data_IF_226708567661
#
_entry.id   IF_226708567661
#
_cell.length_a   1.000
_cell.length_b   1.000
_cell.length_c   1.000
_cell.angle_alpha   90.00
_cell.angle_beta   90.00
_cell.angle_gamma   90.00
#
_symmetry.space_group_name_H-M   'P 1'
#
loop_
_entity.id
_entity.type
_entity.pdbx_description
1 polymer ?
#
# COMPACT_ATOMS: atom_id res chain seq x y z
N UNK A 1 -17.98 73.82 -35.32
CA UNK A 1 -17.11 73.21 -36.56
C UNK A 1 -17.06 71.44 -36.31
N UNK A 2 -18.13 70.81 -36.91
CA UNK A 2 -17.29 69.33 -37.65
C UNK A 2 -16.80 68.32 -36.17
N UNK A 3 -17.28 67.71 -36.20
CA UNK A 3 -16.97 66.02 -36.29
C UNK A 3 -15.41 65.41 -37.10
N UNK A 4 -15.09 63.99 -36.71
CA UNK A 4 -16.08 63.33 -36.69
C UNK A 4 -15.25 61.91 -36.08
N UNK A 5 -15.99 61.09 -36.19
CA UNK A 5 -15.86 59.30 -35.69
C UNK A 5 -15.50 58.54 -37.00
N UNK A 6 -15.08 57.56 -36.96
CA UNK A 6 -14.97 56.62 -37.55
C UNK A 6 -15.55 55.16 -37.12
N UNK A 7 -16.71 54.48 -37.99
CA UNK A 7 -16.97 53.34 -37.70
C UNK A 7 -16.14 52.18 -38.04
N UNK A 8 -16.00 50.39 -37.53
CA UNK A 8 -15.34 49.32 -37.97
C UNK A 8 -15.30 49.09 -39.60
N UNK A 9 -14.21 48.38 -39.52
CA UNK A 9 -13.97 46.59 -38.96
C UNK A 9 -12.73 45.87 -39.10
N UNK A 10 -12.65 44.70 -38.71
CA UNK A 10 -11.99 43.86 -39.00
C UNK A 10 -11.05 43.19 -38.47
N UNK A 11 -10.77 41.85 -37.77
CA UNK A 11 -9.78 40.57 -37.73
C UNK A 11 -8.66 41.15 -36.12
N UNK A 12 -9.07 40.48 -35.22
CA UNK A 12 -8.14 40.26 -34.11
C UNK A 12 -7.96 38.64 -33.44
N UNK A 13 -7.44 37.97 -34.41
CA UNK A 13 -6.70 36.40 -33.59
C UNK A 13 -7.37 35.64 -33.20
N UNK A 14 -7.92 34.62 -33.23
CA UNK A 14 -8.51 33.07 -33.12
C UNK A 14 -6.95 32.51 -32.19
N UNK A 15 -6.13 33.23 -31.29
CA UNK A 15 -4.54 32.46 -31.12
C UNK A 15 -4.20 32.58 -29.72
N UNK A 16 -5.18 33.04 -28.69
CA UNK A 16 -4.54 33.18 -27.27
C UNK A 16 -5.37 32.11 -26.69
N UNK A 17 -6.62 31.24 -27.20
CA UNK A 17 -7.10 30.28 -26.19
C UNK A 17 -6.99 29.28 -26.71
N UNK A 18 -6.01 29.02 -27.32
CA UNK A 18 -5.71 27.58 -27.50
C UNK A 18 -4.62 26.84 -26.96
N UNK A 19 -3.04 27.82 -26.51
CA UNK A 19 -2.38 27.65 -25.69
C UNK A 19 -2.52 27.63 -24.20
N UNK A 20 -3.77 27.59 -23.69
CA UNK A 20 -4.13 27.07 -22.21
C UNK A 20 -4.37 25.47 -22.11
N UNK A 21 -4.73 25.14 -23.32
CA UNK A 21 -5.40 23.30 -23.30
C UNK A 21 -3.72 22.91 -23.61
N UNK A 22 -3.03 23.61 -23.89
CA UNK A 22 -1.43 23.21 -24.28
C UNK A 22 -0.63 22.33 -22.62
N UNK A 23 -1.21 23.55 -22.28
CA UNK A 23 0.01 23.54 -20.53
C UNK A 23 -1.12 22.01 -20.08
N UNK A 24 -2.52 22.00 -20.44
CA UNK A 24 -3.07 20.91 -19.46
C UNK A 24 -2.82 19.74 -19.34
N UNK A 25 -1.63 19.54 -20.82
CA UNK A 25 -1.01 18.29 -21.51
C UNK A 25 0.29 17.78 -20.72
N UNK A 26 0.98 18.75 -20.46
CA UNK A 26 2.43 18.55 -19.34
C UNK A 26 2.38 18.28 -18.01
N UNK A 27 1.31 18.47 -17.39
CA UNK A 27 0.91 18.05 -15.92
C UNK A 27 1.21 16.61 -15.83
N UNK A 28 0.13 15.80 -16.79
CA UNK A 28 0.05 14.65 -16.78
C UNK A 28 1.20 13.67 -16.25
N UNK A 29 2.58 14.08 -16.86
CA UNK A 29 3.79 13.75 -16.88
C UNK A 29 3.89 13.27 -15.65
N UNK A 30 3.75 14.12 -14.63
CA UNK A 30 4.59 14.05 -13.28
C UNK A 30 3.59 12.85 -12.22
N UNK A 31 2.73 11.95 -12.78
CA UNK A 31 2.18 11.15 -12.25
C UNK A 31 2.15 9.76 -12.29
N UNK A 32 2.11 8.98 -11.07
CA UNK A 32 2.58 7.31 -11.59
C UNK A 32 0.72 6.83 -11.66
N UNK A 33 0.74 6.32 -12.94
CA UNK A 33 -0.67 5.45 -12.67
C UNK A 33 -0.66 4.04 -12.74
N UNK A 34 0.19 3.41 -12.89
CA UNK A 34 0.80 1.83 -12.09
C UNK A 34 -0.22 1.42 -11.30
N UNK A 35 -0.59 2.20 -10.18
CA UNK A 35 -1.89 1.63 -9.52
C UNK A 35 -3.10 1.15 -10.04
N UNK A 36 -3.35 1.85 -11.43
CA UNK A 36 -4.76 1.57 -12.02
C UNK A 36 -5.60 0.04 -12.22
N UNK A 37 -6.63 0.43 -11.23
CA UNK A 37 -7.76 -1.15 -11.51
C UNK A 37 -8.04 -1.04 -12.96
N UNK A 38 -8.60 -2.06 -13.51
CA UNK A 38 -9.39 -2.28 -14.69
C UNK A 38 -10.50 -2.03 -14.36
N UNK A 39 -11.62 -1.20 -15.03
CA UNK A 39 -12.73 -1.06 -15.07
C UNK A 39 -13.24 -2.23 -14.60
N UNK A 40 -13.38 -3.59 -14.27
CA UNK A 40 -13.93 -4.33 -14.23
C UNK A 40 -14.13 -4.80 -12.52
N UNK A 41 -13.15 -4.08 -11.77
CA UNK A 41 -13.00 -4.25 -10.46
C UNK A 41 -13.24 -3.00 -9.48
N UNK A 42 -13.70 -2.06 -10.31
CA UNK A 42 -13.86 -0.29 -9.70
C UNK A 42 -15.37 -0.45 -9.49
N UNK A 43 -16.05 -0.40 -7.89
CA UNK A 43 -17.69 -0.06 -7.51
C UNK A 43 -18.20 -1.33 -6.79
N UNK A 44 -17.81 -1.39 -6.16
CA UNK A 44 -18.95 -2.38 -5.29
C UNK A 44 -19.49 -3.39 -6.14
N UNK A 45 -18.84 -4.57 -6.27
CA UNK A 45 -20.00 -5.57 -5.80
C UNK A 45 -19.09 -7.20 -5.89
N UNK A 46 -18.11 -7.44 -4.91
CA UNK A 46 -17.40 -8.77 -4.65
C UNK A 46 -18.50 -9.56 -3.43
N UNK A 47 -19.14 -9.22 -3.50
CA UNK A 47 -20.11 -10.14 -2.42
C UNK A 47 -21.20 -10.88 -3.04
N UNK A 48 -21.74 -11.01 -4.67
CA UNK A 48 -22.05 -11.80 -5.10
C UNK A 48 -21.64 -13.38 -5.55
N UNK A 49 -20.31 -14.01 -5.47
CA UNK A 49 -19.83 -15.37 -5.88
C UNK A 49 -19.65 -16.25 -4.46
N UNK A 50 -19.56 -15.70 -2.64
CA UNK A 50 -19.53 -16.67 -1.80
C UNK A 50 -20.80 -16.84 -1.12
N UNK A 51 -21.99 -15.89 -1.32
CA UNK A 51 -22.64 -15.73 -0.01
C UNK A 51 -23.98 -16.82 -0.25
N UNK A 52 -23.79 -18.06 -0.60
CA UNK A 52 -25.40 -19.35 -0.57
C UNK A 52 -25.04 -19.55 1.03
N UNK A 53 -25.20 -18.88 1.70
CA UNK A 53 -25.31 -19.18 3.16
C UNK A 53 -25.33 -18.01 3.87
N UNK A 54 -26.61 -17.48 5.29
CA UNK A 54 -26.48 -16.62 6.20
C UNK A 54 -26.83 -15.18 5.81
N UNK A 55 -28.32 -15.14 5.57
CA UNK A 55 -28.55 -13.84 5.89
C UNK A 55 -28.39 -13.79 7.22
N UNK A 56 -28.08 -12.25 7.28
CA UNK A 56 -28.60 -11.18 8.77
C UNK A 56 -28.36 -9.97 8.50
N UNK A 57 -29.27 -9.00 8.48
CA UNK A 57 -29.48 -8.01 8.69
C UNK A 57 -28.56 -6.45 7.98
N UNK A 58 -28.89 -5.53 7.46
CA UNK A 58 -28.51 -4.12 6.58
C UNK A 58 -28.20 -3.27 8.25
N UNK A 59 -27.48 -3.75 9.12
CA UNK A 59 -26.95 -2.82 10.07
C UNK A 59 -25.93 -1.97 9.46
N UNK A 60 -25.80 -0.67 9.02
CA UNK A 60 -24.61 -0.60 8.92
C UNK A 60 -23.48 -0.36 10.54
N UNK A 61 -22.42 -1.54 10.39
CA UNK A 61 -21.68 -1.75 11.67
C UNK A 61 -20.82 -0.54 11.77
N UNK A 62 -20.60 -0.25 12.82
CA UNK A 62 -20.10 0.85 13.19
C UNK A 62 -18.80 0.49 13.61
N UNK A 63 -18.65 -0.70 14.58
CA UNK A 63 -17.47 -1.41 14.62
C UNK A 63 -17.06 -2.74 14.78
N UNK A 64 -16.00 -3.60 14.60
CA UNK A 64 -16.10 -4.67 14.97
C UNK A 64 -16.51 -6.21 16.22
N UNK A 65 -17.89 -6.70 16.04
CA UNK A 65 -18.22 -7.07 16.89
C UNK A 65 -16.83 -8.01 18.33
N UNK A 66 -16.71 -7.66 19.32
CA UNK A 66 -16.10 -8.54 20.17
C UNK A 66 -15.73 -10.19 20.03
N UNK A 67 -16.86 -10.62 19.81
CA UNK A 67 -16.73 -12.21 19.07
C UNK A 67 -15.33 -12.03 17.94
N UNK A 68 -14.97 -11.34 17.07
CA UNK A 68 -13.92 -11.59 16.39
C UNK A 68 -13.08 -11.59 16.74
N UNK A 69 -12.46 -11.65 18.36
CA UNK A 69 -11.24 -11.50 18.93
C UNK A 69 -10.84 -13.04 18.73
N UNK A 70 -12.27 -14.13 18.72
CA UNK A 70 -11.78 -15.69 19.44
C UNK A 70 -11.45 -16.39 17.87
N UNK A 71 -11.96 -15.42 16.60
CA UNK A 71 -11.76 -16.03 15.64
C UNK A 71 -10.10 -16.59 15.33
N UNK A 72 -9.79 -17.97 14.36
CA UNK A 72 -8.77 -18.37 13.90
C UNK A 72 -7.44 -17.84 13.80
N UNK A 73 -6.26 -17.58 14.42
CA UNK A 73 -5.51 -16.58 14.23
C UNK A 73 -4.88 -16.81 12.77
N UNK A 74 -4.77 -15.75 12.25
CA UNK A 74 -4.68 -15.37 10.82
C UNK A 74 -2.95 -14.52 10.71
N UNK A 75 -2.03 -15.29 10.24
CA UNK A 75 -0.76 -14.74 9.60
C UNK A 75 -0.50 -13.51 9.37
N UNK A 76 0.31 -12.30 9.64
CA UNK A 76 0.25 -11.09 8.94
C UNK A 76 0.15 -10.59 7.45
N UNK A 77 1.29 -11.58 6.74
CA UNK A 77 1.13 -11.21 5.25
C UNK A 77 0.11 -11.96 4.65
N UNK A 78 -1.32 -12.83 5.03
CA UNK A 78 -1.65 -13.67 4.92
C UNK A 78 -2.72 -12.56 3.76
N UNK A 79 -2.75 -12.62 2.55
CA UNK A 79 -3.79 -11.58 1.71
C UNK A 79 -5.42 -11.72 1.80
N UNK A 80 -5.69 -12.99 2.73
CA UNK A 80 -6.99 -13.56 3.39
C UNK A 80 -7.06 -12.74 4.60
N UNK A 81 -6.56 -11.80 4.98
CA UNK A 81 -6.52 -11.19 6.29
C UNK A 81 -7.55 -9.40 6.14
N UNK A 82 -8.78 -9.64 6.39
CA UNK A 82 -9.80 -8.60 6.96
C UNK A 82 -9.72 -7.87 7.86
N UNK A 83 -8.95 -7.10 8.05
CA UNK A 83 -8.56 -5.91 9.42
C UNK A 83 -10.08 -4.68 9.35
N UNK A 84 -9.99 -4.98 8.46
CA UNK A 84 -10.99 -3.28 8.25
C UNK A 84 -12.68 -3.37 8.54
N UNK A 85 -13.46 -2.71 8.82
CA UNK A 85 -14.85 -2.66 8.93
C UNK A 85 -15.22 -2.68 7.56
N UNK A 86 -16.24 -4.26 7.31
CA UNK A 86 -16.59 -3.93 5.44
C UNK A 86 -17.97 -2.98 5.52
N UNK A 87 -17.40 -2.74 4.30
CA UNK A 87 -18.53 -1.36 3.49
C UNK A 87 -18.49 0.13 3.96
N UNK A 88 -17.28 0.55 5.15
CA UNK A 88 -16.87 1.55 5.57
C UNK A 88 -15.93 2.37 5.35
N UNK A 89 -15.68 3.63 4.71
CA UNK A 89 -14.33 4.21 4.03
C UNK A 89 -13.51 4.63 4.92
N UNK A 90 -12.60 4.93 4.76
CA UNK A 90 -11.41 5.56 5.32
C UNK A 90 -11.03 7.09 5.17
N UNK A 91 -11.46 8.24 6.27
CA UNK A 91 -11.34 9.43 5.71
C UNK A 91 -9.85 9.89 6.29
N UNK A 92 -9.20 10.34 4.97
CA UNK A 92 -7.34 10.63 4.93
C UNK A 92 -7.82 12.09 5.43
N UNK A 93 -6.99 12.71 6.14
CA UNK A 93 -6.23 14.62 6.16
C UNK A 93 -4.91 14.33 6.82
N UNK A 94 -4.35 15.38 5.89
CA UNK A 94 -2.84 15.67 6.29
C UNK A 94 -3.22 16.70 6.93
N UNK A 95 -2.57 17.17 8.62
CA UNK A 95 -3.13 18.21 9.42
C UNK A 95 -1.48 18.99 9.42
N UNK A 96 -0.47 17.79 10.03
CA UNK A 96 0.79 18.99 10.08
C UNK A 96 2.18 18.71 9.20
N UNK A 97 2.96 19.21 8.83
CA UNK A 97 3.69 19.26 8.00
C UNK A 97 5.36 19.93 9.09
N UNK A 98 6.12 18.73 9.70
CA UNK A 98 6.94 19.69 10.70
C UNK A 98 8.61 19.25 9.64
N UNK A 99 9.26 20.12 9.02
CA UNK A 99 10.08 20.17 8.64
C UNK A 99 11.83 19.68 9.25
N UNK A 100 12.36 18.81 9.14
CA UNK A 100 13.57 18.98 9.82
C UNK A 100 15.03 18.67 8.95
N UNK A 101 15.20 19.94 8.47
CA UNK A 101 16.45 19.83 7.33
C UNK A 101 17.87 19.36 8.44
N UNK A 102 18.16 19.31 9.34
CA UNK A 102 18.88 19.42 10.32
C UNK A 102 19.81 17.70 10.77
N UNK A 103 18.11 16.99 10.92
CA UNK A 103 18.49 15.62 10.95
C UNK A 103 18.52 14.40 9.59
N UNK A 104 17.55 14.89 8.73
CA UNK A 104 17.22 13.66 7.35
C UNK A 104 17.44 14.61 6.25
N UNK A 105 18.55 14.56 5.57
CA UNK A 105 18.92 14.94 4.10
C UNK A 105 18.07 14.96 3.48
N UNK A 106 17.34 13.97 2.86
CA UNK A 106 16.68 13.11 1.77
C UNK A 106 14.59 13.25 1.88
N UNK A 107 14.63 13.43 2.97
CA UNK A 107 13.32 13.30 3.63
C UNK A 107 13.22 13.78 4.00
N UNK A 108 13.08 15.40 4.36
CA UNK A 108 13.14 15.91 5.51
C UNK A 108 11.96 16.44 5.98
N UNK A 109 10.91 16.40 5.41
CA UNK A 109 9.42 16.72 6.33
C UNK A 109 8.50 15.13 6.91
N UNK A 110 8.50 15.57 7.82
CA UNK A 110 7.77 14.63 8.90
C UNK A 110 5.96 15.32 8.57
N UNK A 111 5.04 14.41 8.05
CA UNK A 111 3.51 14.04 7.94
C UNK A 111 2.92 13.89 8.98
N UNK A 112 2.05 14.69 9.76
CA UNK A 112 0.93 13.94 10.39
C UNK A 112 -0.24 13.77 10.05
N UNK A 113 -0.90 12.62 9.80
CA UNK A 113 -1.84 12.16 8.88
C UNK A 113 -2.94 11.78 9.98
N UNK A 114 -4.21 12.13 10.19
CA UNK A 114 -5.15 11.80 10.88
C UNK A 114 -6.31 11.34 9.65
N UNK A 115 -6.56 9.84 10.42
CA UNK A 115 -7.27 8.77 10.08
C UNK A 115 -8.97 8.63 10.71
N UNK A 116 -9.64 8.33 10.10
CA UNK A 116 -10.88 8.08 10.41
C UNK A 116 -11.49 6.96 10.25
N UNK A 117 -11.97 6.09 10.64
CA UNK A 117 -12.34 4.81 10.24
C UNK A 117 -14.14 4.48 10.67
N UNK A 118 -14.83 4.36 10.38
CA UNK A 118 -16.22 4.39 11.25
C UNK A 118 -16.19 5.27 12.99
N UNK A 119 -16.32 4.55 13.87
CA UNK A 119 -16.33 5.65 15.25
C UNK A 119 -15.04 5.58 15.67
N UNK A 120 -13.64 5.13 14.36
CA UNK A 120 -12.55 5.32 15.14
C UNK A 120 -11.58 6.06 14.56
N UNK A 121 -10.52 6.90 15.09
CA UNK A 121 -9.80 7.74 14.94
C UNK A 121 -8.64 7.96 15.42
N UNK A 122 -7.46 7.85 14.77
CA UNK A 122 -6.22 8.41 15.32
C UNK A 122 -5.34 8.65 14.38
N UNK A 123 -4.08 9.01 14.60
CA UNK A 123 -3.02 10.24 13.46
C UNK A 123 -2.09 8.84 14.00
N UNK A 124 -1.28 9.27 12.29
CA UNK A 124 0.17 8.76 11.90
C UNK A 124 1.03 9.67 11.77
N UNK A 125 2.54 9.53 12.15
CA UNK A 125 3.27 10.20 11.39
C UNK A 125 3.90 9.94 10.60
N UNK A 126 3.86 10.01 9.40
CA UNK A 126 4.94 9.79 8.37
C UNK A 126 5.72 10.65 7.72
N UNK A 127 6.76 10.32 6.96
CA UNK A 127 7.59 11.04 5.65
C UNK A 127 7.20 10.34 4.60
N UNK A 128 7.64 11.37 3.25
CA UNK A 128 7.60 10.66 2.38
C UNK A 128 7.61 9.30 1.71
N UNK A 129 9.21 8.59 1.95
CA UNK A 129 9.39 7.73 2.23
C UNK A 129 8.59 6.46 2.25
N UNK A 130 8.20 7.10 3.24
CA UNK A 130 7.53 5.43 3.79
C UNK A 130 6.04 5.42 2.74
N UNK A 131 5.39 6.73 2.11
CA UNK A 131 3.91 7.00 1.02
C UNK A 131 4.64 6.32 -0.47
N UNK A 132 5.97 6.45 -0.34
CA UNK A 132 6.82 5.86 -1.74
C UNK A 132 6.96 4.40 -1.95
N UNK A 133 7.57 4.18 -0.49
CA UNK A 133 7.86 2.91 -0.27
C UNK A 133 6.53 1.81 -0.42
N UNK A 134 5.40 2.18 -0.03
CA UNK A 134 3.59 1.85 -0.01
C UNK A 134 3.41 2.02 -1.46
N UNK A 135 3.75 3.04 -2.02
CA UNK A 135 3.23 2.55 -3.45
C UNK A 135 4.26 1.83 -4.14
N UNK A 136 5.15 1.56 -4.04
CA UNK A 136 6.12 0.71 -4.85
C UNK A 136 6.03 -0.69 -4.61
N UNK A 137 5.32 -1.29 -3.08
CA UNK A 137 4.86 -2.53 -2.74
C UNK A 137 3.76 -2.98 -3.50
N UNK A 138 3.09 -1.73 -3.60
CA UNK A 138 1.43 -2.42 -4.46
C UNK A 138 1.82 -2.38 -5.78
N UNK A 139 2.43 -1.27 -6.64
CA UNK A 139 2.66 -1.40 -7.76
C UNK A 139 3.44 -3.03 -8.01
N UNK A 140 4.57 -3.41 -7.21
CA UNK A 140 5.34 -4.90 -7.53
C UNK A 140 3.78 -6.04 -7.13
N UNK A 141 3.04 -5.57 -6.24
CA UNK A 141 1.87 -6.86 -5.79
C UNK A 141 0.81 -6.41 -7.27
N UNK A 142 0.50 -5.04 -7.66
CA UNK A 142 -0.18 -5.45 -8.73
C UNK A 142 0.69 -5.35 -10.43
N UNK A 143 1.61 -5.72 -10.23
CA UNK A 143 2.31 -6.23 -11.26
C UNK A 143 2.61 -8.22 -11.42
N UNK A 144 2.55 -8.56 -9.73
CA UNK A 144 2.28 -9.48 -9.63
C UNK A 144 0.97 -10.45 -10.06
N UNK A 145 0.15 -9.82 -9.81
CA UNK A 145 -1.46 -10.19 -10.40
C UNK A 145 -1.72 -10.19 -12.29
N UNK A 146 -1.21 -9.24 -12.93
CA UNK A 146 -1.10 -9.17 -13.84
C UNK A 146 -0.18 -9.95 -14.57
N UNK A 147 0.70 -10.79 -14.24
CA UNK A 147 1.87 -11.90 -15.03
C UNK A 147 0.88 -13.11 -14.64
N UNK A 148 0.59 -13.26 -16.18
CA UNK A 148 -0.45 -14.59 -15.95
C UNK A 148 0.35 -15.86 -15.62
N UNK A 149 -0.01 -16.70 -14.72
CA UNK A 149 0.59 -17.89 -14.35
C UNK A 149 0.87 -18.63 -15.38
N UNK A 150 2.19 -19.22 -15.75
CA UNK A 150 2.47 -20.39 -16.79
C UNK A 150 1.48 -21.58 -16.91
N UNK A 151 0.22 -21.68 -17.59
CA UNK A 151 -0.73 -22.41 -17.71
C UNK A 151 0.32 -23.31 -18.89
N UNK A 152 -0.45 -24.80 -18.40
CA UNK A 152 -0.19 -25.73 -19.53
C UNK A 152 -0.02 -25.42 -20.94
N UNK A 153 -0.67 -24.48 -21.52
CA UNK A 153 -1.36 -23.74 -22.46
C UNK A 153 0.24 -23.36 -22.94
N UNK A 154 0.86 -22.04 -22.00
CA UNK A 154 2.39 -21.66 -21.90
C UNK A 154 3.29 -22.30 -22.11
N UNK A 155 3.23 -23.68 -21.69
CA UNK A 155 3.94 -24.88 -21.09
C UNK A 155 4.14 -25.92 -22.97
N UNK A 156 2.69 -25.62 -23.32
CA UNK A 156 2.83 -26.20 -24.30
C UNK A 156 3.41 -25.47 -25.34
N UNK A 157 3.05 -24.12 -25.35
CA UNK A 157 3.60 -23.14 -26.63
C UNK A 157 4.75 -23.36 -26.94
N UNK A 158 5.50 -23.25 -25.23
CA UNK A 158 7.13 -23.28 -25.64
C UNK A 158 7.91 -24.41 -26.30
N UNK A 159 7.31 -25.31 -25.48
CA UNK A 159 7.89 -26.37 -26.61
C UNK A 159 7.36 -26.77 -27.58
N UNK A 160 6.34 -25.83 -28.13
CA UNK A 160 6.28 -26.07 -29.67
C UNK A 160 7.40 -25.01 -30.38
N UNK A 161 7.75 -23.91 -29.75
CA UNK A 161 8.23 -22.97 -30.22
C UNK A 161 9.53 -23.72 -30.59
N UNK A 162 10.23 -24.44 -29.83
CA UNK A 162 11.15 -25.26 -29.49
C UNK A 162 11.64 -26.46 -30.90
N UNK A 163 10.41 -26.84 -31.43
CA UNK A 163 10.01 -27.14 -33.04
C UNK A 163 10.11 -26.41 -33.81
N UNK A 164 9.26 -25.67 -33.85
CA UNK A 164 9.46 -24.29 -35.00
C UNK A 164 10.60 -23.88 -35.25
N UNK A 165 11.56 -23.79 -34.33
CA UNK A 165 12.89 -23.46 -34.47
C UNK A 165 13.42 -23.70 -35.76
N UNK A 166 13.50 -25.55 -35.74
CA UNK A 166 13.76 -26.13 -36.96
C UNK A 166 13.52 -26.79 -37.90
N UNK A 167 12.03 -25.39 -38.52
CA UNK A 167 11.30 -25.64 -39.39
C UNK A 167 11.09 -24.14 -39.77
N UNK A 168 11.67 -22.72 -39.17
CA UNK A 168 11.67 -21.33 -39.66
C UNK A 168 12.92 -21.44 -40.30
N UNK A 169 14.38 -22.24 -39.78
CA UNK A 169 15.19 -22.62 -40.94
C UNK A 169 14.95 -22.50 -42.18
N UNK A 170 13.84 -23.90 -41.91
CA UNK A 170 13.88 -24.69 -43.55
C UNK A 170 12.77 -23.49 -44.04
N UNK A 171 11.81 -22.45 -43.87
CA UNK A 171 11.10 -21.43 -44.39
C UNK A 171 11.48 -20.66 -44.62
N UNK A 172 12.77 -20.21 -44.31
CA UNK A 172 13.43 -18.61 -44.10
C UNK A 172 14.23 -19.09 -45.67
N UNK A 173 14.77 -19.84 -45.72
CA UNK A 173 15.44 -20.30 -47.36
C UNK A 173 14.75 -20.37 -48.80
N UNK A 174 13.21 -20.38 -48.48
CA UNK A 174 12.16 -20.93 -49.48
C UNK A 174 11.44 -19.34 -49.35
N UNK A 175 11.00 -18.46 -48.33
CA UNK A 175 10.74 -17.13 -47.93
C UNK A 175 11.60 -15.70 -49.26
N UNK A 176 13.19 -16.22 -48.76
CA UNK A 176 13.99 -15.48 -49.58
C UNK A 176 13.71 -15.47 -51.59
N UNK A 177 13.43 -16.23 -51.21
CA UNK A 177 12.66 -16.11 -53.15
C UNK A 177 11.59 -15.70 -53.40
N UNK A 178 10.87 -15.32 -52.61
CA UNK A 178 9.35 -14.27 -53.42
C UNK A 178 9.39 -13.31 -52.79
N UNK A 179 9.80 -12.01 -53.35
CA UNK A 179 9.23 -10.84 -52.87
C UNK A 179 8.31 -9.89 -53.69
N UNK A 180 7.22 -9.65 -53.33
CA UNK A 180 7.00 -8.32 -53.27
C UNK A 180 6.00 -7.75 -51.91
N UNK A 181 6.30 -6.50 -51.94
CA UNK A 181 6.13 -5.92 -50.28
C UNK A 181 4.81 -5.12 -50.88
N UNK A 182 3.89 -5.23 -49.49
CA UNK A 182 3.39 -4.25 -49.33
C UNK A 182 3.11 -2.90 -47.65
N UNK A 183 3.00 -1.75 -47.74
CA UNK A 183 2.52 -0.92 -46.60
C UNK A 183 2.07 -1.06 -45.20
N UNK A 184 2.77 -0.34 -44.02
CA UNK A 184 2.43 -0.72 -43.30
C UNK A 184 1.02 0.31 -42.76
N UNK A 185 -0.22 -0.66 -42.32
CA UNK A 185 -1.14 0.01 -41.95
C UNK A 185 -1.19 0.73 -40.50
N UNK A 186 -1.87 1.87 -40.52
CA UNK A 186 -2.01 2.60 -39.49
C UNK A 186 -2.74 2.35 -38.46
N UNK A 187 -1.73 2.19 -37.01
CA UNK A 187 -2.71 1.35 -35.72
C UNK A 187 -3.43 2.93 -35.36
N UNK A 188 -4.88 2.63 -35.12
CA UNK A 188 -5.62 3.58 -34.53
C UNK A 188 -5.59 3.47 -33.41
N UNK A 189 -5.90 4.97 -32.91
CA UNK A 189 -5.40 5.20 -31.45
C UNK A 189 -6.57 4.42 -30.45
N UNK A 190 -6.02 4.44 -28.78
CA UNK A 190 -6.35 3.45 -27.69
C UNK A 190 -7.32 4.33 -27.01
N UNK A 191 -8.64 4.46 -26.92
CA UNK A 191 -9.52 4.65 -26.24
C UNK A 191 -9.29 5.50 -24.81
N UNK A 192 -8.91 6.86 -24.80
CA UNK A 192 -8.71 7.55 -23.67
C UNK A 192 -9.24 7.09 -22.22
N UNK A 193 -8.95 6.44 -21.24
CA UNK A 193 -8.97 5.64 -20.33
C UNK A 193 -10.07 7.22 -19.61
N UNK A 194 -11.29 7.05 -18.27
CA UNK A 194 -11.89 7.66 -18.32
C UNK A 194 -10.92 8.08 -17.00
N UNK A 195 -10.33 9.38 -16.42
CA UNK A 195 -9.84 9.65 -15.66
C UNK A 195 -10.43 9.71 -14.33
N UNK A 196 -11.67 8.74 -13.79
CA UNK A 196 -12.29 9.06 -12.51
C UNK A 196 -11.67 7.92 -11.82
N UNK A 197 -11.34 8.79 -10.50
CA UNK A 197 -11.07 7.79 -8.84
C UNK A 197 -9.35 6.94 -9.28
N UNK A 198 -8.97 7.10 -9.66
CA UNK A 198 -7.17 6.62 -10.07
C UNK A 198 -6.70 6.92 -8.89
N UNK A 199 -5.50 5.91 -7.93
CA UNK A 199 -4.75 6.98 -7.26
C UNK A 199 -3.68 7.15 -8.25
N UNK A 200 -3.40 8.21 -8.20
CA UNK A 200 -2.53 9.28 -8.72
C UNK A 200 -1.11 9.51 -7.80
N UNK A 201 0.00 8.60 -7.94
CA UNK A 201 1.03 8.73 -7.27
C UNK A 201 1.75 10.13 -7.95
N UNK A 202 1.98 11.17 -6.98
CA UNK A 202 3.21 12.28 -6.96
C UNK A 202 4.78 11.88 -7.32
N UNK A 203 5.29 11.94 -8.36
CA UNK A 203 6.50 11.38 -9.32
C UNK A 203 7.99 11.91 -8.62
N UNK A 204 7.10 13.12 -7.96
CA UNK A 204 8.79 14.33 -8.12
C UNK A 204 8.92 14.19 -6.32
N UNK A 205 10.76 13.98 -6.63
CA UNK A 205 10.86 13.97 -5.12
C UNK A 205 11.06 15.43 -4.40
N UNK A 206 10.54 14.99 -2.94
CA UNK A 206 10.68 15.80 -2.14
C UNK A 206 11.68 16.92 -2.13
N UNK A 207 13.27 16.76 -2.27
CA UNK A 207 14.08 18.05 -2.30
C UNK A 207 13.80 18.84 -3.22
N UNK A 208 13.09 18.35 -4.21
CA UNK A 208 12.22 19.34 -5.74
C UNK A 208 11.60 20.33 -5.23
N UNK A 209 10.90 20.00 -3.72
CA UNK A 209 9.54 20.96 -3.38
C UNK A 209 10.14 21.74 -2.69
N UNK A 210 9.57 23.35 -2.99
CA UNK A 210 9.79 24.26 -2.26
C UNK A 210 8.88 24.34 -0.72
N UNK A 211 9.18 25.11 -0.17
CA UNK A 211 8.47 25.65 1.25
C UNK A 211 7.00 25.49 1.01
N UNK A 212 6.58 26.63 -0.24
CA UNK A 212 5.25 27.03 -0.47
C UNK A 212 4.60 26.01 -1.58
N UNK A 213 5.22 24.80 -2.04
CA UNK A 213 4.76 24.01 -2.56
C UNK A 213 4.44 22.71 -1.45
N UNK A 214 4.87 22.79 -0.76
CA UNK A 214 4.24 21.74 0.34
C UNK A 214 2.75 21.28 0.83
N UNK A 215 2.10 22.65 0.80
CA UNK A 215 0.60 22.34 0.97
C UNK A 215 -0.28 21.78 -0.19
N UNK A 216 0.53 22.19 -1.73
CA UNK A 216 -0.17 21.36 -2.72
C UNK A 216 0.24 19.87 -2.74
N UNK A 217 1.48 19.78 -1.96
CA UNK A 217 2.04 18.26 -1.86
C UNK A 217 1.03 17.56 -1.29
N UNK A 218 1.05 18.27 0.37
CA UNK A 218 -0.32 17.57 1.14
C UNK A 218 -1.42 17.26 0.69
N UNK A 219 -2.04 18.30 -0.15
CA UNK A 219 -3.47 17.67 -0.76
C UNK A 219 -3.43 16.51 -1.91
N UNK A 220 -2.30 16.28 -2.75
CA UNK A 220 -2.13 15.69 -3.47
C UNK A 220 -1.90 14.24 -3.06
N UNK A 221 -0.78 13.98 -1.46
CA UNK A 221 -0.55 12.83 -1.27
C UNK A 221 -2.16 12.46 -0.31
N UNK A 222 -2.70 13.43 0.39
CA UNK A 222 -4.17 12.72 0.83
C UNK A 222 -5.15 12.52 -0.34
N UNK A 223 -5.09 12.76 -1.39
CA UNK A 223 -6.02 12.65 -2.61
C UNK A 223 -5.77 10.64 -2.75
N UNK A 224 -4.45 10.83 -3.57
CA UNK A 224 -3.27 9.48 -3.38
C UNK A 224 -3.89 8.53 -2.43
N UNK A 225 -3.91 8.80 -1.13
CA UNK A 225 -4.61 7.88 -0.15
C UNK A 225 -5.43 7.61 0.12
N UNK A 226 -6.83 8.80 -0.38
CA UNK A 226 -8.29 8.06 0.25
C UNK A 226 -8.59 7.77 -1.43
N UNK A 227 -7.80 7.93 -2.52
CA UNK A 227 -8.35 6.74 -3.88
C UNK A 227 -7.57 5.16 -3.16
N UNK A 228 -6.60 5.37 -3.12
CA UNK A 228 -5.82 4.06 -2.62
C UNK A 228 -6.70 3.18 -1.58
N UNK A 229 -6.85 3.86 -0.64
CA UNK A 229 -7.95 3.35 0.58
C UNK A 229 -9.41 2.56 0.39
N UNK A 230 -9.89 3.64 -1.14
CA UNK A 230 -10.92 3.31 -1.14
C UNK A 230 -11.52 1.54 -1.85
N UNK A 231 -10.35 1.05 -2.26
CA UNK A 231 -9.63 0.39 -3.42
C UNK A 231 -9.65 -0.74 -2.24
N UNK A 232 -10.75 -2.15 -2.10
CA UNK A 232 -10.54 -2.93 -1.11
C UNK A 232 -9.29 -4.12 -1.54
N UNK A 233 -8.89 -4.31 -2.64
CA UNK A 233 -7.50 -4.98 -3.01
C UNK A 233 -6.39 -4.90 -2.46
N UNK A 234 -6.25 -3.16 -2.37
CA UNK A 234 -5.14 -2.89 -1.88
C UNK A 234 -4.89 -2.28 -0.32
N UNK A 235 -6.26 -1.98 0.18
CA UNK A 235 -6.74 -1.62 1.29
C UNK A 235 -6.07 -2.81 2.53
N UNK A 236 -6.66 -4.10 2.02
CA UNK A 236 -6.15 -4.95 2.56
C UNK A 236 -4.86 -5.74 2.50
N UNK A 237 -3.69 -4.82 1.68
CA UNK A 237 -2.48 -5.85 1.81
C UNK A 237 -1.63 -5.52 3.19
N UNK A 238 -0.65 -6.30 3.30
CA UNK A 238 -0.73 -6.57 4.22
C UNK A 238 0.85 -4.62 4.13
N UNK A 239 1.10 -4.63 3.51
CA UNK A 239 2.06 -3.44 3.78
C UNK A 239 1.20 -1.69 3.87
N UNK A 240 -0.11 -1.91 3.67
CA UNK A 240 -1.11 -0.96 3.35
C UNK A 240 -1.73 -0.88 5.24
N UNK A 241 -1.66 -2.33 5.81
CA UNK A 241 -2.23 -2.55 6.93
C UNK A 241 -0.90 -1.70 8.29
N UNK A 242 0.13 -2.07 7.91
CA UNK A 242 1.14 -2.32 8.55
C UNK A 242 1.21 -0.31 8.39
N UNK A 243 1.35 0.16 7.70
CA UNK A 243 1.46 2.02 7.45
C UNK A 243 0.89 2.81 8.10
N UNK A 244 -0.70 1.86 8.08
CA UNK A 244 -2.04 2.71 8.60
C UNK A 244 -1.87 1.95 10.27
N UNK A 245 -0.80 1.34 10.59
CA UNK A 245 -0.77 1.17 12.29
C UNK A 245 -2.11 0.70 12.89
N UNK A 246 -2.72 -0.70 11.69
CA UNK A 246 -3.95 -1.27 12.17
C UNK A 246 -3.51 -2.33 12.59
N UNK A 247 -4.26 -3.53 13.42
CA UNK A 247 -4.39 -4.89 13.68
C UNK A 247 -5.82 -5.42 13.50
N UNK A 248 -6.10 -6.58 13.39
CA UNK A 248 -7.48 -7.33 14.08
C UNK A 248 -8.35 -6.76 15.27
N UNK A 249 -7.49 -6.24 16.23
CA UNK A 249 -7.91 -5.89 17.60
C UNK A 249 -8.38 -4.19 17.92
N UNK A 250 -7.57 -3.65 16.76
CA UNK A 250 -8.06 -1.74 16.58
C UNK A 250 -9.45 -1.68 16.51
N UNK A 251 -10.28 -1.81 15.67
CA UNK A 251 -11.37 -1.68 15.46
C UNK A 251 -12.79 -2.34 16.48
N UNK A 252 -12.39 -2.52 17.60
CA UNK A 252 -13.42 -3.62 18.41
C UNK A 252 -13.70 -2.26 19.42
N UNK A 253 -14.96 -2.23 19.37
CA UNK A 253 -15.22 -0.85 20.32
C UNK A 253 -15.48 -1.56 21.91
N UNK A 254 -15.62 -2.54 21.90
CA UNK A 254 -15.90 -2.95 23.59
C UNK A 254 -14.05 -3.51 23.75
N UNK A 255 -12.97 -3.25 23.07
CA UNK A 255 -11.50 -2.84 23.88
C UNK A 255 -11.42 -1.75 24.01
N UNK A 256 -12.41 -0.86 23.85
CA UNK A 256 -11.88 0.85 23.96
C UNK A 256 -11.09 1.16 22.84
N UNK A 257 -10.96 3.03 22.88
CA UNK A 257 -10.64 3.60 21.99
C UNK A 257 -8.93 2.98 21.20
N UNK A 258 -8.99 3.50 19.66
CA UNK A 258 -7.68 2.65 19.40
C UNK A 258 -6.50 3.57 19.42
N UNK A 259 -5.66 2.73 20.65
CA UNK A 259 -4.28 3.28 20.73
C UNK A 259 -3.08 3.67 19.30
N UNK A 260 -1.89 3.47 20.06
CA UNK A 260 -0.65 3.07 19.22
C UNK A 260 -0.63 1.93 18.61
N UNK A 261 -0.45 1.38 17.93
CA UNK A 261 0.24 -0.19 17.48
C UNK A 261 1.53 0.17 16.15
N UNK A 262 2.20 -0.64 16.45
CA UNK A 262 3.19 -0.98 15.30
C UNK A 262 4.38 -2.44 15.09
N UNK A 263 4.79 -2.45 14.41
CA UNK A 263 6.17 -3.60 14.47
C UNK A 263 7.35 -3.13 15.30
N UNK A 264 7.58 -3.79 16.16
CA UNK A 264 8.81 -3.82 17.04
C UNK A 264 9.36 -5.03 17.44
N UNK A 265 11.45 -4.44 17.32
CA UNK A 265 12.01 -5.83 17.16
C UNK A 265 12.06 -6.25 19.28
N UNK A 266 11.81 -7.33 19.60
CA UNK A 266 11.78 -7.56 21.10
C UNK A 266 13.12 -8.60 20.95
N UNK A 267 13.57 -8.25 21.93
CA UNK A 267 14.93 -9.21 21.93
C UNK A 267 14.66 -10.77 22.81
N UNK A 268 15.26 -11.85 22.41
CA UNK A 268 14.49 -12.92 22.85
C UNK A 268 15.06 -13.08 24.32
N UNK A 269 14.64 -13.24 25.98
CA UNK A 269 15.49 -13.65 26.98
C UNK A 269 14.70 -12.73 27.89
N UNK A 270 15.19 -12.64 28.89
CA UNK A 270 14.79 -11.88 30.80
C UNK A 270 15.54 -11.14 30.71
N UNK A 271 15.11 -9.56 31.11
CA UNK A 271 15.94 -8.51 31.65
C UNK A 271 16.65 -8.66 32.84
N UNK A 272 16.23 -10.02 33.52
CA UNK A 272 16.74 -10.05 34.80
C UNK A 272 18.15 -10.80 34.72
N UNK A 273 19.25 -10.87 35.34
CA UNK A 273 20.49 -11.76 35.08
C UNK A 273 20.29 -13.03 35.57
N UNK A 274 20.07 -14.42 34.83
CA UNK A 274 20.00 -15.41 35.36
C UNK A 274 19.07 -16.75 35.17
N UNK A 275 17.92 -15.54 34.55
CA UNK A 275 16.40 -16.31 34.59
C UNK A 275 16.35 -16.22 32.89
N UNK A 276 17.20 -15.86 32.08
CA UNK A 276 17.78 -16.36 30.56
C UNK A 276 18.18 -17.70 30.32
N UNK A 277 17.54 -18.62 30.07
CA UNK A 277 18.35 -19.79 29.61
C UNK A 277 19.01 -19.58 28.91
N UNK A 278 20.38 -20.48 28.35
CA UNK A 278 21.19 -20.80 27.39
C UNK A 278 20.26 -21.61 26.34
N UNK A 279 19.65 -20.96 25.61
CA UNK A 279 19.20 -21.99 24.33
C UNK A 279 19.90 -22.10 23.30
N UNK A 280 21.23 -22.69 23.06
CA UNK A 280 22.11 -23.34 22.04
C UNK A 280 21.75 -24.55 21.40
N UNK A 281 21.18 -23.81 20.21
CA UNK A 281 20.73 -25.09 19.16
C UNK A 281 19.48 -25.93 19.59
N UNK A 282 19.03 -25.71 20.39
CA UNK A 282 17.40 -26.43 21.18
C UNK A 282 17.88 -28.10 22.09
N UNK A 283 19.41 -28.29 22.12
CA UNK A 283 20.05 -29.09 22.52
C UNK A 283 20.24 -29.88 23.88
N UNK A 284 20.50 -28.59 24.71
CA UNK A 284 20.96 -28.14 26.18
C UNK A 284 20.15 -27.61 27.05
N UNK A 285 18.95 -28.52 27.43
CA UNK A 285 17.99 -28.11 28.89
C UNK A 285 18.77 -28.20 29.90
N UNK A 286 20.15 -28.00 30.35
CA UNK A 286 20.87 -28.21 31.90
C UNK A 286 22.77 -27.56 31.78
N UNK A 287 22.92 -26.91 32.22
CA UNK A 287 23.82 -26.89 32.91
C UNK A 287 25.50 -26.49 32.31
N UNK A 288 25.46 -25.61 31.10
CA UNK A 288 26.65 -24.75 30.91
C UNK A 288 27.50 -23.59 31.79
N UNK A 289 28.74 -24.05 32.30
CA UNK A 289 29.54 -23.43 32.60
C UNK A 289 28.70 -21.89 33.08
N UNK A 290 29.54 -21.51 34.27
CA UNK A 290 29.25 -19.96 34.67
C UNK A 290 30.55 -18.87 33.38
N UNK A 291 31.15 -19.83 33.09
CA UNK A 291 32.10 -18.72 31.97
C UNK A 291 31.57 -18.32 30.67
N UNK A 292 30.65 -19.79 29.95
CA UNK A 292 29.61 -19.57 28.95
C UNK A 292 28.26 -18.62 29.06
N UNK A 293 27.85 -18.26 30.35
CA UNK A 293 26.82 -17.56 30.57
C UNK A 293 26.52 -15.90 29.99
N UNK A 294 28.65 -15.19 30.12
CA UNK A 294 28.30 -14.09 29.10
C UNK A 294 28.49 -14.19 27.79
N UNK A 295 28.84 -15.08 27.13
CA UNK A 295 29.13 -15.53 25.64
C UNK A 295 27.43 -16.03 25.21
N UNK A 296 26.83 -16.85 25.73
CA UNK A 296 25.41 -17.00 25.21
C UNK A 296 24.05 -16.17 25.59
N UNK A 297 24.42 -15.16 26.21
CA UNK A 297 23.70 -13.96 26.62
C UNK A 297 24.20 -12.97 25.69
N UNK A 298 25.08 -12.52 25.83
CA UNK A 298 25.61 -11.35 25.04
C UNK A 298 25.69 -11.96 23.25
N UNK A 299 25.90 -12.72 22.83
CA UNK A 299 26.64 -12.14 21.30
C UNK A 299 25.59 -13.87 20.61
N UNK A 300 25.31 -15.19 21.27
CA UNK A 300 24.58 -16.37 20.47
C UNK A 300 23.42 -16.51 20.62
N UNK A 301 23.06 -16.29 22.01
CA UNK A 301 21.24 -16.80 21.94
C UNK A 301 19.87 -15.99 22.33
N UNK A 302 20.60 -14.39 21.80
CA UNK A 302 19.69 -13.28 22.08
C UNK A 302 18.82 -13.36 20.55
N UNK A 303 17.90 -13.87 20.37
CA UNK A 303 17.39 -13.26 18.75
C UNK A 303 16.53 -12.34 18.80
N UNK A 304 16.84 -11.09 18.22
CA UNK A 304 15.68 -10.20 17.92
C UNK A 304 15.05 -10.95 17.25
N UNK A 305 13.44 -10.65 17.13
CA UNK A 305 12.35 -11.15 16.88
C UNK A 305 11.26 -9.89 16.84
N UNK A 306 10.84 -9.82 15.59
CA UNK A 306 9.11 -9.22 15.38
C UNK A 306 8.25 -9.55 16.17
N UNK A 307 7.92 -8.70 16.75
CA UNK A 307 6.13 -8.55 17.49
C UNK A 307 5.78 -7.18 17.11
N UNK A 308 4.23 -7.49 17.14
CA UNK A 308 3.07 -6.39 16.61
C UNK A 308 3.10 -6.09 18.03
N UNK A 309 3.42 -4.84 18.66
CA UNK A 309 2.58 -4.21 19.76
C UNK A 309 1.49 -3.21 19.55
N UNK A 310 0.21 -3.65 20.46
CA UNK A 310 -0.76 -2.55 20.45
C UNK A 310 -1.39 -2.13 21.41
N UNK A 311 -1.79 -0.64 21.50
CA UNK A 311 -1.79 -0.60 23.47
C UNK A 311 -3.54 0.37 22.78
N UNK A 312 -3.99 0.06 23.59
CA UNK A 312 -5.56 0.19 24.50
C UNK A 312 -5.66 1.06 25.71
N UNK A 313 -6.70 1.32 26.19
CA UNK A 313 -7.14 2.03 27.24
C UNK A 313 -6.79 1.88 28.56
N UNK A 314 -7.03 0.68 28.96
CA UNK A 314 -6.96 -0.54 30.21
C UNK A 314 -5.63 -1.65 29.88
N UNK A 315 -4.95 -1.65 28.49
CA UNK A 315 -4.26 -2.53 28.60
C UNK A 315 -2.97 -2.44 27.20
N UNK A 316 -2.09 -3.05 27.15
CA UNK A 316 -1.27 -3.33 26.22
C UNK A 316 -1.18 -4.79 25.80
N UNK A 317 -0.24 -4.88 24.45
CA UNK A 317 -0.74 -6.58 24.25
C UNK A 317 0.48 -6.71 23.00
N UNK A 318 0.76 -7.48 22.67
CA UNK A 318 1.64 -8.04 21.28
C UNK A 318 1.15 -9.32 20.78
N UNK A 319 1.13 -9.22 19.38
CA UNK A 319 0.82 -10.03 18.30
C UNK A 319 2.34 -10.99 17.52
N UNK A 320 1.65 -11.86 17.84
CA UNK A 320 3.43 -13.00 16.93
C UNK A 320 2.93 -12.48 15.32
N UNK A 321 3.89 -12.25 14.55
CA UNK A 321 3.41 -11.51 12.96
C UNK A 321 3.16 -12.63 12.14
N UNK A 322 4.09 -13.92 12.73
CA UNK A 322 4.54 -15.51 11.66
C UNK A 322 2.83 -15.81 11.74
N UNK A 323 2.07 -16.12 12.92
CA UNK A 323 1.24 -16.99 13.40
C UNK A 323 -0.04 -16.53 13.77
N UNK A 324 -0.22 -15.03 13.85
CA UNK A 324 -1.10 -13.95 14.28
C UNK A 324 -2.01 -14.11 16.20
N UNK A 325 -1.21 -14.77 16.43
CA UNK A 325 -1.38 -15.46 17.94
C UNK A 325 -1.17 -13.82 18.87
N UNK A 326 -2.21 -13.50 19.75
CA UNK A 326 -2.32 -12.79 20.57
C UNK A 326 -1.03 -13.39 21.84
N UNK A 327 -0.31 -13.19 22.41
CA UNK A 327 1.18 -14.25 23.44
C UNK A 327 0.47 -13.71 24.64
N UNK A 328 0.86 -12.23 24.16
CA UNK A 328 0.45 -11.64 25.87
C UNK A 328 -0.04 -10.24 26.14
N UNK A 329 -0.79 -9.97 26.93
CA UNK A 329 -1.39 -8.58 27.19
C UNK A 329 -1.08 -8.69 28.66
N UNK A 330 -0.85 -7.38 29.00
CA UNK A 330 -0.06 -6.56 29.96
C UNK A 330 -1.64 -5.63 30.52
N UNK A 331 -2.24 -5.70 31.76
CA UNK A 331 -2.74 -4.64 32.39
C UNK A 331 -2.31 -3.67 33.06
N UNK A 332 -3.21 -2.41 32.30
CA UNK A 332 -2.57 -1.10 33.66
C UNK A 332 -3.80 -1.40 35.11
N UNK A 333 -2.64 -1.06 35.59
CA UNK A 333 -2.99 -0.83 37.12
C UNK A 333 -3.78 0.37 37.35
N UNK A 334 -4.97 0.21 38.35
CA UNK A 334 -6.00 1.81 38.32
C UNK A 334 -5.33 2.11 40.00
N UNK A 335 -4.41 2.30 39.62
CA UNK A 335 -3.75 2.47 41.59
C UNK A 335 -4.49 3.81 42.19
#
# INVERSE_FOLDING_TARGET
MATPTPTTPGDCLPGIFQQLDSLATCVDSDFDESLAVPESLSVIDVDKIVNKEETDANTTRASVPFKSIHNPPIKFDSVHRKVFIPGVEIKVRFIENERSVTTHLLNPNLYTIFLQHGEFTWTIKRRYKHILYLHQQLTLYRASLDIPFPTKTHKCRRASFKNTLNTEEKAERIALEAVPRNNPKKREGKPKKRKGALPRFPKKPEVMITYEGIQLRMKQLEEYLFNLLNISIYRNHPETVKFLEVSNVSFISELGSKGKEGMIQKRTGSTQPGQAGCNCFGLLGTMVCVRCHYCCTGLVCAKWQERWLFVKDTFFGYIRPTDGTIKAIMLFDQG
#
